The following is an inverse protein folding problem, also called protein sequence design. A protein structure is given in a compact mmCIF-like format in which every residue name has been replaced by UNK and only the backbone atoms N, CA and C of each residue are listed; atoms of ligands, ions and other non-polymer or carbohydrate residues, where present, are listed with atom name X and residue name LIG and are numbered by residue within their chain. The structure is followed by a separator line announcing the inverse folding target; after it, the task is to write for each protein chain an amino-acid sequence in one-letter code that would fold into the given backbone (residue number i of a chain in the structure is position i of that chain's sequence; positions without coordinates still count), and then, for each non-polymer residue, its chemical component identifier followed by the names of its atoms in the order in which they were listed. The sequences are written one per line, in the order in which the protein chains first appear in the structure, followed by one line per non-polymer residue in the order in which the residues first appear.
data_IF_466592166995
#
_entry.id   IF_466592166995
#
_cell.length_a   1.000
_cell.length_b   1.000
_cell.length_c   1.000
_cell.angle_alpha   90.00
_cell.angle_beta   90.00
_cell.angle_gamma   90.00
#
_symmetry.space_group_name_H-M   'P 1'
#
loop_
_entity.id
_entity.type
_entity.pdbx_description
1 polymer ?
#
# COMPACT_ATOMS: atom_id res chain seq x y z
N UNK A 1 -5.18 -4.88 -20.39
CA UNK A 1 -6.48 -3.64 -19.86
C UNK A 1 -7.44 -4.92 -19.63
N UNK A 2 -7.77 -6.11 -19.94
CA UNK A 2 -8.55 -7.07 -19.71
C UNK A 2 -8.20 -8.08 -18.12
N UNK A 3 -6.92 -8.23 -18.01
CA UNK A 3 -6.53 -8.98 -16.85
C UNK A 3 -6.34 -7.85 -15.62
N UNK A 4 -6.32 -6.57 -15.70
CA UNK A 4 -6.71 -5.34 -14.68
C UNK A 4 -7.79 -5.35 -14.01
N UNK A 5 -9.05 -6.01 -15.15
CA UNK A 5 -10.66 -5.38 -14.91
C UNK A 5 -10.72 -6.93 -13.83
N UNK A 6 -10.04 -8.11 -14.34
CA UNK A 6 -10.76 -8.91 -13.77
C UNK A 6 -10.33 -9.42 -12.37
N UNK A 7 -8.84 -8.44 -12.39
CA UNK A 7 -8.26 -8.54 -11.02
C UNK A 7 -9.20 -7.61 -9.79
N UNK A 8 -9.46 -6.98 -10.11
CA UNK A 8 -10.41 -5.40 -9.71
C UNK A 8 -11.49 -6.12 -9.45
N UNK A 9 -12.31 -6.62 -10.30
CA UNK A 9 -14.08 -7.76 -10.03
C UNK A 9 -13.45 -8.86 -8.55
N UNK A 10 -12.58 -9.34 -8.94
CA UNK A 10 -12.31 -10.73 -7.73
C UNK A 10 -12.18 -9.96 -6.73
N UNK A 11 -11.38 -8.57 -6.56
CA UNK A 11 -11.30 -8.08 -5.30
C UNK A 11 -12.17 -7.49 -4.37
N UNK A 12 -13.12 -6.46 -5.07
CA UNK A 12 -14.69 -6.33 -5.23
C UNK A 12 -15.25 -7.16 -4.10
N UNK A 13 -15.31 -8.57 -5.02
CA UNK A 13 -16.24 -9.88 -4.74
C UNK A 13 -15.62 -10.50 -3.42
N UNK A 14 -14.44 -10.35 -2.93
CA UNK A 14 -14.02 -10.37 -1.76
C UNK A 14 -14.40 -9.22 -0.58
N UNK A 15 -14.04 -8.27 -0.93
CA UNK A 15 -14.53 -7.07 0.11
C UNK A 15 -16.04 -7.44 0.30
N UNK A 16 -16.88 -7.79 -0.28
CA UNK A 16 -18.20 -7.99 -0.33
C UNK A 16 -18.39 -9.12 0.53
N UNK A 17 -18.08 -10.25 0.34
CA UNK A 17 -18.42 -11.75 1.31
C UNK A 17 -17.62 -11.29 2.90
N UNK A 18 -16.41 -10.49 2.48
CA UNK A 18 -15.89 -10.20 3.90
C UNK A 18 -16.92 -9.84 4.78
N UNK A 19 -17.98 -9.00 4.34
CA UNK A 19 -18.75 -8.20 5.51
C UNK A 19 -19.64 -9.17 6.44
N UNK A 20 -20.19 -10.00 5.23
CA UNK A 20 -21.60 -11.22 5.54
C UNK A 20 -20.85 -12.22 6.11
N UNK A 21 -19.81 -12.40 6.26
CA UNK A 21 -18.85 -13.52 7.23
C UNK A 21 -19.39 -13.10 8.80
N UNK A 22 -19.08 -12.35 9.11
CA UNK A 22 -19.12 -11.71 10.66
C UNK A 22 -20.38 -12.04 11.55
N UNK A 23 -21.30 -12.22 10.88
CA UNK A 23 -22.66 -12.05 11.74
C UNK A 23 -23.39 -13.54 12.12
N UNK A 24 -22.47 -14.93 11.62
CA UNK A 24 -22.47 -16.02 11.97
C UNK A 24 -21.62 -17.01 12.49
N UNK A 25 -21.19 -16.23 13.94
CA UNK A 25 -20.69 -17.44 14.82
C UNK A 25 -21.25 -18.18 15.49
N UNK A 26 -22.21 -19.31 14.66
CA UNK A 26 -23.04 -20.03 15.58
C UNK A 26 -22.15 -21.24 16.18
N UNK A 27 -21.90 -21.42 17.52
CA UNK A 27 -21.18 -22.65 17.81
C UNK A 27 -21.88 -23.96 17.28
N UNK A 28 -20.96 -24.80 16.83
CA UNK A 28 -22.08 -26.35 16.67
C UNK A 28 -21.75 -26.59 18.38
N UNK A 29 -22.47 -27.38 19.32
CA UNK A 29 -22.44 -27.90 19.98
C UNK A 29 -22.70 -29.34 19.69
N UNK A 30 -21.60 -30.15 19.94
CA UNK A 30 -21.63 -31.33 19.78
C UNK A 30 -22.13 -32.15 21.56
N UNK A 31 -23.50 -32.43 21.50
CA UNK A 31 -23.84 -33.29 22.47
C UNK A 31 -23.30 -34.73 22.78
N UNK A 32 -22.66 -34.55 23.70
CA UNK A 32 -22.35 -36.17 24.48
C UNK A 32 -22.96 -35.86 26.24
N UNK A 33 -23.43 -36.50 26.19
CA UNK A 33 -24.61 -36.86 27.39
C UNK A 33 -23.84 -37.42 28.39
N UNK A 34 -23.24 -36.00 29.50
CA UNK A 34 -23.69 -36.69 30.82
C UNK A 34 -23.81 -35.74 31.90
N UNK A 35 -25.06 -35.77 32.64
CA UNK A 35 -25.56 -35.05 33.21
C UNK A 35 -25.00 -34.49 34.72
N UNK A 36 -24.08 -33.27 34.39
CA UNK A 36 -24.20 -32.62 35.38
C UNK A 36 -24.70 -31.53 35.74
N UNK A 37 -25.53 -31.35 37.24
CA UNK A 37 -25.82 -30.39 37.39
C UNK A 37 -25.77 -29.11 36.61
N UNK A 38 -26.90 -28.01 36.35
CA UNK A 38 -26.10 -27.00 35.60
C UNK A 38 -25.27 -26.01 36.51
N UNK A 39 -24.23 -25.67 36.17
CA UNK A 39 -23.37 -24.66 37.10
C UNK A 39 -24.45 -23.18 37.10
N UNK A 40 -23.98 -23.07 38.60
CA UNK A 40 -25.14 -21.28 38.93
C UNK A 40 -25.50 -20.48 37.88
N UNK A 41 -26.18 -19.91 37.12
CA UNK A 41 -26.00 -18.88 36.52
C UNK A 41 -25.28 -17.67 36.15
N UNK A 42 -24.39 -17.59 36.10
CA UNK A 42 -23.08 -16.20 36.06
C UNK A 42 -24.02 -15.51 35.24
N UNK A 43 -24.44 -14.50 35.64
CA UNK A 43 -25.23 -13.30 35.31
C UNK A 43 -23.52 -12.59 34.66
N UNK A 44 -23.35 -12.99 33.64
CA UNK A 44 -21.88 -12.06 32.93
C UNK A 44 -22.80 -10.98 32.64
N UNK A 45 -23.10 -9.39 33.47
CA UNK A 45 -23.43 -8.34 33.33
C UNK A 45 -22.81 -8.24 31.78
N UNK A 46 -23.11 -8.24 30.76
CA UNK A 46 -22.96 -7.66 29.33
C UNK A 46 -22.73 -6.07 29.58
N UNK A 47 -21.87 -5.91 29.75
CA UNK A 47 -20.91 -4.66 29.60
C UNK A 47 -20.92 -4.45 28.19
N UNK A 48 -21.59 -3.61 28.20
CA UNK A 48 -22.02 -2.80 26.45
C UNK A 48 -21.26 -2.49 25.98
N UNK A 49 -20.36 -2.82 25.16
CA UNK A 49 -19.02 -2.06 24.59
C UNK A 49 -19.03 -0.83 24.43
N UNK A 50 -17.86 0.26 25.27
CA UNK A 50 -18.12 1.48 24.48
C UNK A 50 -18.99 1.87 23.43
N UNK A 51 -19.59 2.95 22.97
CA UNK A 51 -19.76 3.70 21.92
C UNK A 51 -18.74 3.68 21.07
N UNK A 52 -18.93 3.44 19.94
CA UNK A 52 -17.86 4.07 18.87
C UNK A 52 -17.68 5.43 18.66
N UNK A 53 -16.39 6.20 18.68
CA UNK A 53 -15.96 7.53 18.29
C UNK A 53 -15.81 7.58 17.29
N UNK A 54 -16.37 8.02 15.96
CA UNK A 54 -15.47 8.75 14.95
C UNK A 54 -14.16 9.54 15.33
N UNK A 55 -13.25 9.04 14.53
CA UNK A 55 -11.72 9.62 14.16
C UNK A 55 -10.66 9.98 13.43
N UNK A 56 -10.47 10.75 12.98
CA UNK A 56 -9.48 11.05 11.93
C UNK A 56 -8.14 10.45 12.53
N UNK A 57 -7.33 10.36 11.24
CA UNK A 57 -6.16 9.30 11.51
C UNK A 57 -5.45 9.93 10.14
N UNK A 58 -4.26 10.28 10.73
CA UNK A 58 -3.05 10.92 9.71
C UNK A 58 -1.73 9.82 9.84
N UNK A 59 -1.22 9.56 8.52
CA UNK A 59 -0.20 8.53 8.28
C UNK A 59 0.53 9.13 7.74
N UNK A 60 2.26 9.09 7.74
CA UNK A 60 3.19 9.46 6.96
C UNK A 60 4.19 7.69 7.15
N UNK A 61 4.72 7.16 5.76
CA UNK A 61 5.33 5.98 5.50
C UNK A 61 6.19 6.08 4.81
N UNK A 62 7.22 5.39 4.85
CA UNK A 62 8.62 5.23 3.70
C UNK A 62 7.90 3.44 3.13
N UNK A 63 7.60 3.73 2.12
CA UNK A 63 7.90 2.38 1.17
C UNK A 63 9.36 1.68 0.18
N UNK A 64 9.35 0.30 0.28
CA UNK A 64 10.12 0.01 -0.42
C UNK A 64 9.97 -1.54 -1.58
N UNK A 65 10.49 -2.05 -2.10
CA UNK A 65 11.25 -1.20 -3.01
C UNK A 65 9.84 -0.39 -3.80
N UNK A 66 10.27 0.64 -4.28
CA UNK A 66 9.78 1.59 -5.55
C UNK A 66 9.10 1.17 -6.80
N UNK A 67 8.34 0.63 -7.03
CA UNK A 67 7.97 -0.36 -8.14
C UNK A 67 8.07 0.16 -9.63
N UNK A 68 7.68 1.82 -9.38
CA UNK A 68 7.93 2.43 -10.63
C UNK A 68 9.44 2.16 -11.44
N UNK A 69 10.36 1.25 -10.75
CA UNK A 69 11.63 1.13 -11.49
C UNK A 69 11.26 0.09 -12.29
N UNK A 70 10.42 -0.54 -12.19
CA UNK A 70 10.05 -1.49 -13.52
C UNK A 70 9.39 -1.00 -14.92
N UNK A 71 9.24 0.60 -14.82
CA UNK A 71 8.56 1.52 -15.75
C UNK A 71 9.78 0.83 -17.26
N UNK A 72 10.81 1.54 -16.68
CA UNK A 72 12.32 1.17 -17.32
C UNK A 72 12.49 0.18 -17.91
N UNK A 73 12.48 0.14 -20.01
CA UNK A 73 13.19 -0.99 -20.26
C UNK A 73 14.69 -1.55 -20.03
N UNK A 74 14.70 -2.80 -20.10
CA UNK A 74 15.95 -3.61 -19.80
C UNK A 74 16.92 -3.15 -20.97
N UNK A 75 16.29 -3.10 -21.93
CA UNK A 75 16.89 -2.97 -23.31
C UNK A 75 16.33 -1.57 -23.91
N UNK A 76 17.15 -0.36 -24.35
CA UNK A 76 17.08 0.71 -25.22
C UNK A 76 17.46 -0.12 -26.97
N UNK A 77 16.27 -0.03 -27.81
CA UNK A 77 16.91 -0.54 -28.56
C UNK A 77 16.48 0.51 -29.48
N UNK A 78 17.56 1.09 -30.67
CA UNK A 78 17.43 1.99 -31.60
C UNK A 78 19.08 2.72 -32.26
N UNK A 79 19.61 4.19 -32.10
CA UNK A 79 20.67 4.19 -32.62
C UNK A 79 21.76 4.08 -30.99
N UNK A 80 21.11 3.54 -30.27
CA UNK A 80 21.93 3.18 -28.93
C UNK A 80 21.95 1.85 -28.63
N UNK A 81 22.85 1.17 -28.31
CA UNK A 81 22.09 -0.15 -28.05
C UNK A 81 23.00 -0.21 -26.53
N UNK A 82 21.91 0.12 -25.64
CA UNK A 82 22.16 0.40 -24.01
C UNK A 82 21.57 0.05 -23.36
N UNK A 83 22.13 -1.15 -22.20
CA UNK A 83 21.79 -1.38 -21.36
C UNK A 83 21.56 -0.82 -19.90
N UNK A 84 20.12 -1.79 -19.23
CA UNK A 84 20.02 -1.41 -17.60
C UNK A 84 21.33 -1.48 -16.52
N UNK A 85 21.26 -1.24 -16.09
CA UNK A 85 22.34 -1.32 -14.80
C UNK A 85 21.78 -1.77 -14.27
N UNK A 86 22.30 -2.55 -12.81
CA UNK A 86 22.09 -3.49 -11.80
C UNK A 86 22.04 -2.15 -10.87
N UNK A 87 22.38 -1.26 -10.80
CA UNK A 87 22.49 -0.53 -9.86
C UNK A 87 21.98 0.90 -9.77
N UNK A 88 20.42 0.24 -9.69
CA UNK A 88 19.59 1.53 -9.32
C UNK A 88 19.18 1.99 -8.26
N UNK A 89 19.28 3.55 -8.11
CA UNK A 89 19.18 4.24 -6.77
C UNK A 89 17.79 4.73 -6.98
N UNK A 90 17.64 4.97 -5.76
CA UNK A 90 15.54 4.99 -5.88
C UNK A 90 15.36 5.89 -4.03
N UNK A 91 14.47 6.45 -4.40
CA UNK A 91 14.11 7.02 -3.02
C UNK A 91 12.65 6.49 -3.12
N UNK A 92 11.97 6.27 -1.62
CA UNK A 92 10.75 6.37 -1.67
C UNK A 92 10.11 4.50 -2.19
N UNK A 93 8.87 4.96 -2.22
CA UNK A 93 7.56 5.65 -2.29
C UNK A 93 7.69 6.55 -0.84
N UNK A 94 7.78 7.53 -0.50
CA UNK A 94 7.05 8.43 1.02
C UNK A 94 5.46 8.43 0.25
N UNK A 95 4.92 8.53 1.64
CA UNK A 95 3.67 8.29 1.58
C UNK A 95 3.15 9.35 2.94
N UNK A 96 1.60 9.69 2.66
CA UNK A 96 0.72 10.45 3.17
C UNK A 96 -0.51 10.44 3.28
N UNK A 97 -1.21 9.70 4.22
CA UNK A 97 -2.35 9.12 3.84
C UNK A 97 -3.76 10.04 5.47
N UNK A 98 -4.53 10.37 4.89
CA UNK A 98 -5.75 11.15 5.98
C UNK A 98 -6.82 10.17 5.63
N UNK A 99 -7.01 9.69 6.83
CA UNK A 99 -7.89 8.61 7.08
C UNK A 99 -9.01 8.97 7.99
N UNK A 100 -10.60 8.77 7.68
CA UNK A 100 -11.58 9.24 8.20
C UNK A 100 -12.08 7.98 8.59
N UNK A 101 -12.26 7.20 10.14
CA UNK A 101 -12.91 6.56 10.72
C UNK A 101 -14.02 6.20 11.10
N UNK A 102 -14.68 5.76 10.06
CA UNK A 102 -16.49 5.96 10.99
C UNK A 102 -16.80 4.75 11.28
N UNK A 103 -16.46 3.66 11.29
CA UNK A 103 -16.77 2.55 12.25
C UNK A 103 -15.28 2.11 12.78
N UNK A 104 -15.91 0.84 13.71
CA UNK A 104 -15.12 0.23 14.37
C UNK A 104 -13.79 -0.79 13.58
N UNK A 105 -14.97 -0.81 12.48
CA UNK A 105 -13.86 -1.51 11.67
C UNK A 105 -13.53 -1.02 10.22
N UNK A 106 -13.72 0.42 9.67
CA UNK A 106 -14.00 0.98 8.58
C UNK A 106 -13.56 2.23 8.95
N UNK A 107 -12.53 2.89 7.86
CA UNK A 107 -12.08 3.84 7.49
C UNK A 107 -11.69 4.45 5.56
N UNK A 108 -12.15 5.24 5.34
CA UNK A 108 -11.64 6.25 4.31
C UNK A 108 -11.47 7.44 4.37
N UNK A 109 -10.46 7.52 3.15
CA UNK A 109 -9.41 8.51 3.65
C UNK A 109 -8.87 9.24 1.72
N UNK A 110 -8.05 9.74 1.87
CA UNK A 110 -6.92 10.00 0.90
C UNK A 110 -5.42 9.92 0.76
N UNK A 111 -4.77 8.71 0.23
CA UNK A 111 -3.46 8.73 0.52
C UNK A 111 -2.60 9.65 -1.36
N UNK A 112 -1.63 10.21 -0.38
CA UNK A 112 -0.62 10.87 -1.71
C UNK A 112 0.79 10.27 -1.49
N UNK A 113 1.42 9.46 -2.83
CA UNK A 113 2.80 8.79 -2.67
C UNK A 113 3.78 9.99 -3.73
N UNK A 114 5.06 10.01 -2.99
CA UNK A 114 6.06 10.36 -4.02
C UNK A 114 6.74 9.73 -3.85
N UNK A 115 7.77 9.43 -4.99
CA UNK A 115 8.93 8.44 -5.16
C UNK A 115 10.23 9.15 -6.26
N UNK A 116 11.24 8.58 -6.17
CA UNK A 116 12.31 9.19 -7.51
C UNK A 116 12.87 7.74 -7.33
N UNK A 117 13.20 7.06 -9.13
CA UNK A 117 14.36 5.86 -9.81
C UNK A 117 14.41 6.70 -10.45
N UNK A 118 16.15 6.44 -10.28
CA UNK A 118 17.34 6.88 -11.37
C UNK A 118 18.01 5.48 -11.75
N UNK A 119 17.98 4.86 -12.84
CA UNK A 119 18.62 3.85 -13.68
C UNK A 119 19.68 4.11 -14.18
N UNK A 120 20.76 3.83 -14.03
CA UNK A 120 22.09 4.28 -15.09
C UNK A 120 21.78 2.64 -16.69
N UNK A 121 21.81 3.56 -17.73
CA UNK A 121 22.26 2.26 -19.03
C UNK A 121 24.05 2.67 -19.43
N UNK A 122 24.41 1.46 -20.00
CA UNK A 122 25.27 1.29 -19.90
C UNK A 122 25.67 0.91 -21.83
N UNK A 123 26.61 1.43 -22.27
CA UNK A 123 26.93 0.63 -23.63
C UNK A 123 27.90 -0.74 -23.56
N UNK A 124 27.60 -2.03 -24.02
CA UNK A 124 28.05 -3.20 -23.68
C UNK A 124 29.22 -3.09 -24.86
N UNK A 125 29.30 -2.55 -25.90
CA UNK A 125 29.93 -2.42 -27.09
C UNK A 125 31.57 -1.71 -26.42
N UNK A 126 31.29 -0.90 -25.90
CA UNK A 126 32.23 -0.35 -25.36
C UNK A 126 32.70 -0.85 -24.05
N UNK A 127 33.99 -1.12 -23.58
CA UNK A 127 34.51 -1.34 -22.24
C UNK A 127 34.31 -0.22 -21.04
N UNK A 128 33.77 0.61 -21.37
CA UNK A 128 33.33 1.80 -20.42
C UNK A 128 32.37 1.54 -19.34
N UNK A 129 33.51 1.61 -17.80
CA UNK A 129 32.57 1.49 -16.74
C UNK A 129 31.29 3.06 -16.37
N UNK A 130 31.53 3.89 -17.33
CA UNK A 130 30.97 4.78 -16.92
C UNK A 130 29.26 4.90 -17.55
N UNK A 131 27.96 4.79 -17.16
CA UNK A 131 26.86 5.11 -17.71
C UNK A 131 26.41 5.92 -18.85
N UNK A 132 26.30 5.09 -20.06
CA UNK A 132 26.11 6.10 -20.94
C UNK A 132 25.49 7.82 -20.81
N UNK A 133 24.00 7.28 -20.14
CA UNK A 133 22.98 7.92 -19.86
C UNK A 133 22.54 7.65 -18.46
N UNK A 134 21.78 8.18 -17.78
CA UNK A 134 20.88 7.48 -16.32
C UNK A 134 19.61 8.20 -16.93
N UNK A 135 18.52 7.11 -17.17
CA UNK A 135 17.23 7.60 -16.45
C UNK A 135 16.91 7.82 -15.61
N UNK A 136 15.76 9.24 -15.26
CA UNK A 136 15.35 9.73 -13.98
C UNK A 136 13.60 9.65 -14.34
N UNK A 137 13.01 8.89 -13.04
CA UNK A 137 11.64 8.76 -12.87
C UNK A 137 11.18 9.36 -11.50
N UNK A 138 10.43 10.87 -11.80
CA UNK A 138 9.94 11.07 -10.63
C UNK A 138 8.44 11.30 -10.68
N UNK A 139 7.44 10.06 -9.69
CA UNK A 139 6.46 9.87 -9.69
C UNK A 139 5.50 10.47 -8.47
N UNK A 140 4.44 11.05 -8.73
CA UNK A 140 3.53 11.01 -7.50
C UNK A 140 2.30 10.55 -7.87
N UNK A 141 1.68 10.13 -6.80
CA UNK A 141 -0.13 9.94 -7.28
C UNK A 141 -1.02 9.98 -6.14
N UNK A 142 -2.21 10.30 -6.46
CA UNK A 142 -3.29 10.75 -5.07
C UNK A 142 -4.09 9.46 -5.65
N UNK A 143 -4.17 8.53 -4.05
CA UNK A 143 -5.60 7.91 -4.37
C UNK A 143 -6.58 7.87 -3.37
N UNK A 144 -7.80 7.57 -3.56
CA UNK A 144 -9.20 7.29 -2.42
C UNK A 144 -8.45 5.60 -1.94
N UNK A 145 -8.12 6.22 -0.68
CA UNK A 145 -8.11 4.59 0.31
C UNK A 145 -8.98 4.78 1.26
N UNK A 146 -8.93 3.23 1.25
CA UNK A 146 -10.68 2.40 2.25
C UNK A 146 -9.60 1.61 3.20
N UNK A 147 -9.55 1.22 4.46
CA UNK A 147 -8.69 0.36 5.27
C UNK A 147 -10.05 0.16 6.04
N UNK A 148 -9.57 -1.97 5.98
CA UNK A 148 -10.51 -2.41 7.23
C UNK A 148 -10.11 -3.15 8.31
N UNK A 149 -10.02 -2.66 9.28
CA UNK A 149 -9.24 -3.51 10.65
C UNK A 149 -10.11 -4.61 11.13
N UNK A 150 -9.33 -5.77 11.72
CA UNK A 150 -10.03 -6.77 11.65
C UNK A 150 -9.84 -6.65 13.32
N UNK A 151 -10.89 -7.47 14.09
CA UNK A 151 -10.88 -7.47 15.46
C UNK A 151 -9.74 -7.82 15.92
N UNK A 152 -9.21 -7.01 16.94
CA UNK A 152 -7.82 -7.26 17.96
C UNK A 152 -7.69 -6.88 19.53
N UNK A 153 -6.10 -7.07 19.81
CA UNK A 153 -6.31 -6.23 21.18
C UNK A 153 -6.00 -4.87 21.45
N UNK A 154 -6.46 -4.26 22.30
CA UNK A 154 -5.88 -2.78 22.50
C UNK A 154 -4.33 -2.14 21.52
N UNK A 155 -3.63 -3.13 21.65
CA UNK A 155 -2.02 -2.75 21.58
C UNK A 155 -1.91 -2.49 19.73
N UNK A 156 -2.69 -3.74 19.06
CA UNK A 156 -2.38 -3.99 17.68
C UNK A 156 -3.64 -4.10 17.01
N UNK A 157 -3.60 -3.37 15.54
CA UNK A 157 -4.57 -3.59 14.88
C UNK A 157 -4.64 -3.74 13.31
N UNK A 158 -4.31 -5.40 13.22
CA UNK A 158 -4.51 -5.62 11.94
C UNK A 158 -5.26 -4.76 11.29
N UNK A 159 -4.95 -4.67 9.60
CA UNK A 159 -5.85 -4.20 8.57
C UNK A 159 -5.80 -4.71 7.10
N UNK A 160 -6.57 -4.17 6.03
CA UNK A 160 -6.06 -4.76 5.21
C UNK A 160 -6.60 -3.13 4.55
N UNK A 161 -5.30 -2.70 3.43
CA UNK A 161 -5.80 -1.42 2.70
C UNK A 161 -6.25 -1.67 1.48
N UNK A 162 -6.98 -0.91 0.66
CA UNK A 162 -6.97 -0.63 -0.89
C UNK A 162 -7.33 0.65 -1.30
N UNK A 163 -6.08 0.98 -1.98
CA UNK A 163 -6.46 2.48 -3.00
C UNK A 163 -6.11 2.24 -4.40
N UNK A 164 -7.41 3.47 -4.84
CA UNK A 164 -7.20 3.33 -5.99
C UNK A 164 -7.20 5.16 -6.69
N UNK A 165 -6.43 5.32 -7.65
CA UNK A 165 -6.53 7.34 -8.21
C UNK A 165 -5.46 7.28 -9.41
N UNK A 166 -5.31 8.24 -9.21
CA UNK A 166 -4.16 8.41 -10.71
C UNK A 166 -2.51 9.00 -9.90
N UNK A 167 -1.77 8.38 -11.13
CA UNK A 167 -0.45 9.12 -10.53
C UNK A 167 -0.04 10.04 -12.00
N UNK A 168 0.79 10.50 -11.67
CA UNK A 168 1.76 11.64 -12.54
C UNK A 168 3.04 11.06 -12.97
N UNK A 169 3.62 10.75 -13.91
CA UNK A 169 5.47 10.60 -13.73
C UNK A 169 5.97 11.39 -14.84
N UNK A 170 6.86 11.67 -14.51
CA UNK A 170 7.95 12.70 -15.51
C UNK A 170 9.74 11.65 -15.67
N UNK A 171 10.01 11.49 -16.75
CA UNK A 171 10.71 10.71 -16.88
C UNK A 171 11.49 11.84 -18.00
N UNK A 172 13.23 11.91 -17.31
CA UNK A 172 14.27 12.44 -17.57
C UNK A 172 15.55 11.63 -18.54
N UNK A 173 15.99 11.86 -19.16
CA UNK A 173 17.35 11.34 -19.59
C UNK A 173 18.37 12.33 -19.28
N UNK A 174 19.41 12.16 -18.32
CA UNK A 174 20.47 12.77 -18.04
C UNK A 174 21.82 12.16 -18.43
N UNK A 175 23.05 12.84 -19.09
CA UNK A 175 23.92 12.29 -20.15
C UNK A 175 24.96 13.20 -19.07
N UNK A 176 26.24 12.30 -19.17
CA UNK A 176 27.69 12.71 -18.67
C UNK A 176 27.92 13.69 -18.32
N UNK A 177 27.66 14.73 -19.79
CA UNK A 177 27.93 15.69 -19.94
C UNK A 177 27.11 16.86 -18.94
N UNK A 178 25.58 16.26 -18.22
CA UNK A 178 24.84 17.09 -17.30
C UNK A 178 23.51 17.78 -18.53
N UNK A 179 23.89 17.36 -19.72
CA UNK A 179 22.41 18.03 -20.37
C UNK A 179 21.43 16.76 -20.32
N UNK A 180 19.79 17.19 -20.49
CA UNK A 180 19.26 16.34 -20.28
C UNK A 180 18.35 16.64 -21.46
N UNK A 181 17.72 15.13 -22.03
CA UNK A 181 16.98 15.16 -22.64
C UNK A 181 15.21 14.49 -22.09
N UNK A 182 14.24 15.76 -22.25
CA UNK A 182 12.88 15.44 -22.18
C UNK A 182 12.80 14.24 -22.94
N UNK A 183 12.46 13.16 -22.60
CA UNK A 183 11.88 12.02 -23.44
C UNK A 183 9.67 12.17 -23.04
N UNK A 184 9.48 12.37 -22.48
CA UNK A 184 8.19 12.82 -22.23
C UNK A 184 7.55 13.63 -21.01
N UNK A 185 7.35 14.70 -20.88
CA UNK A 185 6.19 15.20 -20.54
C UNK A 185 4.99 14.35 -20.63
N UNK A 186 4.83 12.85 -20.10
CA UNK A 186 3.70 12.40 -20.10
C UNK A 186 2.35 13.10 -19.23
N UNK A 187 1.60 13.37 -20.30
CA UNK A 187 0.18 13.69 -19.95
C UNK A 187 -0.47 12.31 -19.18
N UNK A 188 -0.01 11.49 -19.26
CA UNK A 188 -0.25 9.71 -18.74
C UNK A 188 -0.96 9.96 -17.29
N UNK A 189 -1.84 10.12 -17.41
CA UNK A 189 -2.54 9.71 -15.91
C UNK A 189 -3.15 8.51 -15.95
N UNK A 190 -1.36 7.88 -15.44
CA UNK A 190 -1.49 6.22 -15.12
C UNK A 190 -2.70 5.95 -13.71
N UNK A 191 -3.44 4.87 -14.26
CA UNK A 191 -3.41 4.42 -13.11
C UNK A 191 -2.93 3.72 -11.78
N UNK A 192 -3.04 4.51 -10.57
CA UNK A 192 -2.40 4.06 -9.38
C UNK A 192 -2.95 2.94 -8.18
N UNK A 193 -2.86 2.43 -7.87
CA UNK A 193 -3.36 1.65 -6.57
C UNK A 193 -2.06 0.80 -5.86
N UNK A 194 -2.76 0.39 -4.58
CA UNK A 194 -2.20 0.11 -3.67
C UNK A 194 -3.10 -0.97 -3.10
N UNK A 195 -2.91 -2.51 -2.91
CA UNK A 195 -3.66 -2.68 -2.31
C UNK A 195 -2.48 -3.98 -1.00
N UNK A 196 -2.58 -3.68 -0.13
CA UNK A 196 -1.38 -4.08 1.07
C UNK A 196 -2.50 -4.93 2.49
N UNK A 197 -1.66 -5.70 3.12
CA UNK A 197 -2.22 -6.06 4.73
C UNK A 197 -1.26 -5.36 5.49
N UNK A 198 -1.63 -5.10 6.75
CA UNK A 198 -0.86 -4.49 7.83
C UNK A 198 -0.97 -4.44 9.32
N UNK A 199 -0.37 -3.86 10.24
CA UNK A 199 -0.38 -3.91 11.62
C UNK A 199 -0.10 -2.58 11.70
N UNK A 200 -1.61 -2.16 12.32
CA UNK A 200 -0.80 -0.66 13.39
C UNK A 200 -0.82 -1.10 14.73
N UNK A 201 0.80 -0.56 15.48
CA UNK A 201 1.01 -1.09 16.77
C UNK A 201 0.74 0.14 17.77
N UNK A 202 -0.31 0.79 18.54
CA UNK A 202 -0.39 1.70 19.06
C UNK A 202 0.85 2.20 20.24
N UNK A 203 1.05 2.81 20.17
CA UNK A 203 2.07 3.27 21.50
C UNK A 203 1.23 3.85 22.76
N UNK A 204 0.44 4.57 22.14
CA UNK A 204 -0.30 5.51 23.12
C UNK A 204 -1.81 5.52 22.57
N UNK A 205 -2.79 6.54 23.10
CA UNK A 205 -4.10 6.30 22.51
C UNK A 205 -4.32 7.61 21.06
N UNK A 206 -3.22 8.40 20.93
CA UNK A 206 -3.02 9.19 19.98
C UNK A 206 -1.99 9.18 19.23
N UNK A 207 -0.84 8.43 19.46
CA UNK A 207 -0.07 8.11 18.28
C UNK A 207 0.02 6.06 18.19
N UNK A 208 1.04 5.59 16.88
CA UNK A 208 1.81 4.77 16.94
C UNK A 208 2.45 4.31 15.43
N UNK A 209 3.27 3.85 15.01
CA UNK A 209 3.66 3.25 14.28
C UNK A 209 2.78 1.88 13.51
N UNK A 210 3.32 1.50 12.14
CA UNK A 210 2.46 0.74 11.22
C UNK A 210 3.87 -0.19 10.35
N UNK A 211 3.77 -1.35 9.90
CA UNK A 211 4.00 -1.99 9.04
C UNK A 211 3.12 -2.19 7.81
N UNK A 212 3.50 -2.02 6.84
CA UNK A 212 2.16 -2.93 5.92
C UNK A 212 3.20 -3.67 4.42
N UNK A 213 2.62 -4.77 4.41
CA UNK A 213 3.02 -5.29 3.22
C UNK A 213 2.05 -5.36 1.91
N UNK A 214 2.19 -5.27 0.10
CA UNK A 214 1.00 -5.36 -0.52
C UNK A 214 1.96 -5.18 -1.96
N UNK A 215 0.89 -4.69 -2.88
CA UNK A 215 1.66 -4.52 -4.17
C UNK A 215 1.25 -3.43 -4.91
N UNK A 216 1.35 -2.67 -5.71
CA UNK A 216 1.10 -1.04 -6.43
C UNK A 216 2.30 -0.57 -6.57
N UNK A 217 2.40 1.01 -5.55
CA UNK A 217 3.42 1.60 -5.26
C UNK A 217 4.82 0.86 -4.49
N UNK A 218 4.56 0.22 -3.60
CA UNK A 218 5.68 -0.47 -2.88
C UNK A 218 5.15 -1.70 -2.36
N UNK A 219 6.13 -3.07 -2.28
CA UNK A 219 6.09 -3.99 -1.62
C UNK A 219 5.55 -4.18 -0.10
N UNK A 220 7.05 -3.27 0.61
CA UNK A 220 6.78 -3.07 2.04
C UNK A 220 6.78 -1.33 2.52
N UNK A 221 5.99 -1.16 3.30
CA UNK A 221 6.15 0.27 3.93
C UNK A 221 6.01 0.28 5.73
N UNK A 222 6.46 1.09 6.25
CA UNK A 222 6.21 1.38 7.58
C UNK A 222 6.27 2.92 8.30
N UNK A 223 5.75 2.96 8.53
CA UNK A 223 5.79 4.69 9.17
C UNK A 223 5.25 4.86 10.68
N UNK A 224 4.65 6.29 10.40
CA UNK A 224 4.49 6.88 11.93
C UNK A 224 2.56 7.23 11.72
N UNK A 225 2.07 7.15 12.85
CA UNK A 225 0.22 7.27 12.61
C UNK A 225 -0.01 7.72 13.82
N UNK A 226 -1.18 8.81 13.81
CA UNK A 226 -1.37 9.60 14.10
C UNK A 226 -3.02 9.38 14.78
N UNK A 227 -3.78 9.83 15.87
CA UNK A 227 -4.99 9.74 16.02
C UNK A 227 -5.59 11.16 16.50
N UNK A 228 -6.43 11.52 15.98
CA UNK A 228 -7.55 12.53 16.42
C UNK A 228 -9.00 12.28 17.11
#
# INVERSE_FOLDING_TARGET
MKKQITFLSILLAFIVNFTDAQVYGGGVYMERGYRRPPPPKQYRLHQKAPAFKPTVNLSFGYGYPNLDKDYFPNEFYGAVNAFRGTDVKQTGPVSAALDFQFSRFNSIGLIGTYGKVSVPYFDYSTNNPAPMFTGDLESWSVMLNMMTYFPSYQSVSPYIRTAIGMSNRTENYTYPDGSKAVVAEGDIRDLAYQVSIGTKFNLSPNAGFFVEAGYGRYIVSGGLAFKF
#
